data_IF_943509148452
#
_entry.id   IF_943509148452
#
_cell.length_a   1.000
_cell.length_b   1.000
_cell.length_c   1.000
_cell.angle_alpha   90.00
_cell.angle_beta   90.00
_cell.angle_gamma   90.00
#
_symmetry.space_group_name_H-M   'P 1'
#
loop_
_entity.id
_entity.type
_entity.pdbx_description
1 polymer ?
#
# COMPACT_ATOMS: atom_id res chain seq x y z
N UNK A 1 -19.73 -6.88 -13.37
CA UNK A 1 -18.62 -7.47 -12.11
C UNK A 1 -17.71 -5.97 -12.09
N UNK A 2 -17.15 -5.79 -11.36
CA UNK A 2 -16.07 -5.27 -11.19
C UNK A 2 -14.73 -5.61 -11.70
N UNK A 3 -14.21 -5.23 -13.16
CA UNK A 3 -12.98 -5.96 -13.49
C UNK A 3 -12.02 -5.50 -13.13
N UNK A 4 -11.52 -4.20 -12.82
CA UNK A 4 -10.49 -3.57 -12.45
C UNK A 4 -10.38 -2.78 -11.03
N UNK A 5 -9.68 -3.28 -10.18
CA UNK A 5 -9.85 -2.59 -9.13
C UNK A 5 -8.32 -1.64 -8.53
N UNK A 6 -8.03 -0.41 -8.42
CA UNK A 6 -6.84 0.39 -7.90
C UNK A 6 -6.87 0.53 -6.10
N UNK A 7 -5.61 -0.32 -6.16
CA UNK A 7 -5.32 0.57 -4.83
C UNK A 7 -4.45 1.32 -4.12
N UNK A 8 -4.47 2.69 -3.98
CA UNK A 8 -3.56 3.07 -3.39
C UNK A 8 -2.78 2.89 -1.55
N UNK A 9 -1.68 2.46 -1.77
CA UNK A 9 -1.04 2.81 -0.62
C UNK A 9 -0.94 4.59 -0.20
N UNK A 10 -2.04 5.01 0.27
CA UNK A 10 -2.03 6.63 -0.09
C UNK A 10 -1.31 7.40 0.60
N UNK A 11 -0.41 6.71 2.24
CA UNK A 11 0.54 7.41 3.11
C UNK A 11 1.79 7.37 2.26
N UNK A 12 2.55 6.21 1.35
CA UNK A 12 3.67 6.15 0.47
C UNK A 12 3.85 7.46 -0.54
N UNK A 13 2.47 7.59 -1.37
CA UNK A 13 2.18 8.54 -2.11
C UNK A 13 2.30 9.75 -1.68
N UNK A 14 1.81 9.93 -0.24
CA UNK A 14 1.76 11.36 0.28
C UNK A 14 3.17 11.80 1.12
N UNK A 15 3.83 10.99 1.43
CA UNK A 15 5.23 11.26 1.93
C UNK A 15 6.12 11.55 0.71
N UNK A 16 6.06 10.68 -0.49
CA UNK A 16 6.53 11.07 -1.52
C UNK A 16 6.22 12.39 -2.48
N UNK A 17 4.88 12.93 -2.47
CA UNK A 17 4.38 14.01 -3.24
C UNK A 17 5.02 15.13 -1.77
N UNK A 18 5.38 15.19 -0.53
CA UNK A 18 5.40 16.31 0.16
C UNK A 18 6.78 16.72 0.09
N UNK A 19 7.68 15.62 -0.04
CA UNK A 19 9.11 15.99 -0.67
C UNK A 19 9.37 16.32 -2.08
N UNK A 20 8.42 15.63 -3.21
CA UNK A 20 8.23 16.15 -4.50
C UNK A 20 7.99 17.94 -4.71
N UNK A 21 7.06 18.01 -4.35
CA UNK A 21 6.19 19.36 -4.08
C UNK A 21 6.30 20.08 -2.83
N UNK A 22 7.36 20.00 -2.62
CA UNK A 22 7.70 21.08 -1.52
C UNK A 22 7.68 22.49 -1.34
N UNK A 23 7.62 23.00 -2.69
CA UNK A 23 7.58 24.43 -3.09
C UNK A 23 6.30 24.83 -3.21
N UNK A 24 5.26 23.73 -3.15
CA UNK A 24 3.82 24.32 -3.26
C UNK A 24 3.28 24.95 -2.24
N UNK A 25 2.43 26.10 -2.43
CA UNK A 25 1.65 26.33 -1.00
C UNK A 25 0.50 27.31 -1.84
N UNK A 26 -0.45 27.51 -0.71
CA UNK A 26 -1.94 28.70 -1.05
C UNK A 26 -1.54 29.71 -1.38
N UNK A 27 -2.48 30.59 -1.49
CA UNK A 27 -2.17 32.00 -1.23
C UNK A 27 -1.78 32.50 -0.05
N UNK A 28 -1.57 32.15 1.26
CA UNK A 28 -1.29 31.93 2.57
C UNK A 28 0.18 31.99 3.07
N UNK A 29 0.90 31.35 1.96
CA UNK A 29 1.83 30.80 1.92
C UNK A 29 2.29 29.36 3.26
N UNK A 30 0.97 28.80 3.05
CA UNK A 30 0.90 27.25 3.86
C UNK A 30 1.30 26.22 2.59
N UNK A 31 2.46 24.87 3.20
CA UNK A 31 2.55 24.37 2.00
C UNK A 31 1.33 23.57 1.78
N UNK A 32 1.15 22.63 0.53
CA UNK A 32 0.08 22.14 0.03
C UNK A 32 0.44 21.01 -1.29
N UNK A 33 2.27 20.32 -0.61
CA UNK A 33 2.55 19.66 -1.31
C UNK A 33 1.88 17.95 -1.78
N UNK A 34 1.60 17.40 -0.37
CA UNK A 34 0.46 16.06 -0.95
C UNK A 34 -0.55 16.89 -1.25
N UNK A 35 -1.63 17.67 -1.09
CA UNK A 35 -2.54 18.19 -1.04
C UNK A 35 -2.94 18.39 -3.14
N UNK A 36 -1.65 18.51 -3.48
CA UNK A 36 -1.50 18.88 -4.72
C UNK A 36 -0.83 17.62 -5.41
N UNK A 37 0.14 16.52 -4.87
CA UNK A 37 0.58 15.60 -5.35
C UNK A 37 0.15 14.56 -5.80
N UNK A 38 -0.54 14.03 -4.53
CA UNK A 38 -1.68 13.38 -4.37
C UNK A 38 -2.48 12.88 -5.61
N UNK A 39 -3.62 13.80 -5.69
CA UNK A 39 -4.75 14.00 -6.51
C UNK A 39 -3.95 13.72 -7.85
N UNK A 40 -2.53 14.46 -8.18
CA UNK A 40 -2.24 14.54 -9.58
C UNK A 40 -1.84 12.87 -10.27
N UNK A 41 -1.29 12.30 -8.73
CA UNK A 41 -0.66 10.77 -9.32
C UNK A 41 -1.68 10.43 -9.08
N UNK A 42 -3.00 10.05 -8.62
CA UNK A 42 -4.19 9.80 -8.36
C UNK A 42 -4.48 9.70 -10.06
N UNK A 43 -4.71 10.55 -10.22
CA UNK A 43 -5.74 10.79 -11.89
C UNK A 43 -4.55 10.01 -12.98
N UNK A 44 -3.20 10.33 -12.92
CA UNK A 44 -2.76 9.43 -13.77
C UNK A 44 -2.90 7.95 -14.28
N UNK A 45 -2.81 7.50 -12.84
CA UNK A 45 -2.96 6.11 -12.90
C UNK A 45 -4.48 5.76 -13.50
N UNK A 46 -5.12 6.36 -12.60
CA UNK A 46 -7.02 6.18 -13.14
C UNK A 46 -7.37 5.90 -14.81
N UNK A 47 -6.61 7.66 -15.24
CA UNK A 47 -6.24 7.48 -16.47
C UNK A 47 -5.21 6.29 -17.52
N UNK A 48 -4.52 5.94 -16.68
CA UNK A 48 -3.63 4.55 -17.43
C UNK A 48 -4.19 3.41 -17.25
N UNK A 49 -5.08 2.60 -16.30
CA UNK A 49 -5.23 1.72 -15.98
C UNK A 49 -7.00 1.85 -15.70
N UNK A 50 -7.93 2.58 -16.15
CA UNK A 50 -8.97 3.07 -16.30
C UNK A 50 -9.83 1.86 -15.59
N UNK A 51 -9.92 2.26 -14.08
CA UNK A 51 -10.34 0.95 -13.41
C UNK A 51 -11.88 1.50 -13.26
N UNK A 52 -12.60 0.39 -12.41
CA UNK A 52 -14.08 0.62 -11.96
C UNK A 52 -13.95 0.95 -10.88
N UNK A 53 -13.14 0.71 -10.02
CA UNK A 53 -12.83 1.11 -8.37
C UNK A 53 -12.03 1.40 -8.04
N UNK A 54 -11.79 2.63 -7.49
CA UNK A 54 -9.90 3.10 -6.52
C UNK A 54 -10.40 3.31 -5.16
N UNK A 55 -9.39 2.65 -4.66
CA UNK A 55 -9.65 2.75 -3.19
C UNK A 55 -8.22 3.34 -2.33
N UNK A 56 -8.08 4.34 -2.19
CA UNK A 56 -6.87 4.89 -1.31
C UNK A 56 -6.47 4.51 0.01
N UNK A 57 -6.01 3.74 0.80
CA UNK A 57 -5.74 3.59 1.91
C UNK A 57 -4.81 4.33 3.11
N UNK A 58 -4.97 4.93 4.16
CA UNK A 58 -4.32 5.57 5.05
C UNK A 58 -4.00 4.83 6.20
N UNK A 59 -2.71 5.29 6.58
CA UNK A 59 -1.95 4.84 7.89
C UNK A 59 -2.59 5.61 8.89
N UNK A 60 -3.11 4.48 10.30
CA UNK A 60 -3.57 5.21 11.52
C UNK A 60 -2.36 4.79 12.36
N UNK A 61 -2.64 4.64 13.43
CA UNK A 61 -0.95 4.40 14.59
C UNK A 61 -0.29 3.07 14.05
N UNK A 62 0.79 2.73 14.41
CA UNK A 62 1.62 1.69 14.84
C UNK A 62 0.93 0.53 15.54
N UNK A 63 0.82 -0.39 14.53
CA UNK A 63 0.83 -1.93 15.57
C UNK A 63 1.13 -1.75 16.90
N UNK A 64 0.06 -1.69 17.89
CA UNK A 64 0.45 -2.15 19.26
C UNK A 64 1.19 -3.90 19.27
N UNK A 65 0.59 -4.82 18.53
CA UNK A 65 1.35 -6.00 18.59
C UNK A 65 2.21 -5.94 18.20
N UNK A 66 2.79 -5.61 16.93
CA UNK A 66 3.89 -5.34 16.51
C UNK A 66 4.79 -4.88 17.45
N UNK A 67 4.58 -3.69 18.32
CA UNK A 67 5.42 -3.04 19.02
C UNK A 67 5.68 -3.76 20.42
N UNK A 68 4.84 -4.67 20.59
CA UNK A 68 4.88 -5.78 21.92
C UNK A 68 5.86 -6.85 21.65
N UNK A 69 6.09 -7.11 20.23
CA UNK A 69 7.21 -8.05 19.77
C UNK A 69 8.46 -7.36 19.38
N UNK A 70 8.41 -6.22 19.25
CA UNK A 70 9.64 -5.64 18.52
C UNK A 70 9.39 -4.15 19.13
N UNK A 71 9.93 -3.43 19.89
CA UNK A 71 9.88 -2.18 21.18
C UNK A 71 10.17 -0.87 19.64
N UNK A 72 11.26 -1.40 19.05
CA UNK A 72 11.76 -0.69 18.25
C UNK A 72 10.93 -0.39 16.57
N UNK A 73 10.36 -1.51 16.09
CA UNK A 73 9.79 -1.20 15.31
C UNK A 73 9.35 -0.18 14.48
N UNK A 74 9.23 -0.19 13.38
CA UNK A 74 9.79 1.48 12.39
C UNK A 74 10.04 2.52 13.51
N UNK A 75 11.27 1.96 14.47
CA UNK A 75 11.85 3.52 15.25
C UNK A 75 12.94 3.95 14.55
N UNK A 76 13.53 3.51 13.49
CA UNK A 76 14.80 4.02 12.64
C UNK A 76 14.03 4.88 11.50
N UNK A 77 12.83 4.84 10.96
CA UNK A 77 12.30 6.19 10.47
C UNK A 77 12.63 7.47 10.99
N UNK A 78 13.83 7.95 10.83
CA UNK A 78 14.83 9.28 10.89
C UNK A 78 13.26 10.43 10.14
N UNK A 79 12.67 11.11 11.37
CA UNK A 79 12.00 12.41 10.53
C UNK A 79 13.71 12.98 10.21
N UNK A 80 13.69 13.53 8.59
CA UNK A 80 14.25 14.30 7.62
C UNK A 80 14.04 15.78 8.90
N UNK A 81 15.76 16.50 9.03
CA UNK A 81 15.41 17.62 9.51
C UNK A 81 14.16 18.42 9.34
N UNK A 82 13.28 18.50 7.89
CA UNK A 82 12.36 19.56 7.38
C UNK A 82 11.46 18.78 7.11
N UNK A 83 11.18 17.94 7.75
CA UNK A 83 9.69 17.13 8.11
C UNK A 83 9.08 17.66 9.07
N UNK A 84 8.07 18.45 8.35
CA UNK A 84 6.87 18.96 9.36
C UNK A 84 5.52 17.94 9.32
N UNK A 85 5.61 17.36 10.94
CA UNK A 85 5.27 16.19 11.39
C UNK A 85 2.99 16.89 10.98
N UNK A 86 3.42 17.87 11.65
CA UNK A 86 1.91 18.31 12.30
C UNK A 86 1.60 18.78 11.05
N UNK A 87 2.35 20.01 9.85
CA UNK A 87 1.71 20.27 8.12
C UNK A 87 1.44 18.58 7.41
N UNK A 88 1.87 17.77 7.94
CA UNK A 88 2.06 16.75 7.11
C UNK A 88 0.47 15.93 7.35
N UNK A 89 0.00 15.74 9.02
CA UNK A 89 -0.70 15.65 9.51
C UNK A 89 -2.07 16.13 8.61
N UNK A 90 -2.16 17.67 8.84
CA UNK A 90 -3.04 18.62 7.85
C UNK A 90 -3.19 18.08 6.95
N UNK A 91 -2.16 18.15 5.96
CA UNK A 91 -2.19 17.69 4.65
C UNK A 91 -2.76 16.11 4.36
N UNK A 92 -3.10 15.44 5.33
CA UNK A 92 -3.47 14.22 4.83
C UNK A 92 -4.83 13.89 5.17
N UNK A 93 -5.14 14.97 5.87
CA UNK A 93 -6.95 15.16 6.10
C UNK A 93 -7.35 15.91 5.04
N UNK A 94 -6.73 16.71 4.16
CA UNK A 94 -7.20 17.37 3.45
C UNK A 94 -7.00 17.07 1.98
N UNK A 95 -6.00 15.52 2.10
CA UNK A 95 -5.67 14.86 0.80
C UNK A 95 -6.75 13.94 1.05
N UNK A 96 -7.49 13.24 2.03
CA UNK A 96 -8.60 12.36 2.38
C UNK A 96 -9.72 13.09 1.83
N UNK A 97 -10.11 14.67 1.93
CA UNK A 97 -11.57 15.30 1.79
C UNK A 97 -11.29 15.08 -0.07
N UNK A 98 -10.01 15.77 -0.43
CA UNK A 98 -10.09 15.89 -1.75
C UNK A 98 -10.16 14.67 -3.04
N UNK A 99 -9.56 13.52 -2.46
CA UNK A 99 -10.14 11.90 -2.79
C UNK A 99 -11.68 11.66 -2.78
N UNK A 100 -11.42 11.88 -1.35
CA UNK A 100 -13.17 11.76 -1.42
C UNK A 100 -14.15 12.24 -2.42
N UNK A 101 -14.10 13.79 -2.71
CA UNK A 101 -14.98 14.92 -3.46
C UNK A 101 -14.41 14.50 -5.09
N UNK A 102 -13.73 13.70 -4.92
CA UNK A 102 -13.03 13.30 -6.52
C UNK A 102 -13.91 11.74 -7.48
N UNK A 103 -14.85 11.20 -5.77
CA UNK A 103 -15.44 9.96 -5.90
C UNK A 103 -14.18 8.59 -5.62
N UNK A 104 -12.87 8.73 -4.98
CA UNK A 104 -12.25 7.86 -4.67
C UNK A 104 -12.63 7.00 -3.24
N UNK A 105 -13.09 6.00 -3.28
CA UNK A 105 -13.06 4.99 -1.86
C UNK A 105 -11.65 5.23 -1.10
N UNK A 106 -12.47 6.17 0.18
CA UNK A 106 -11.16 6.47 0.94
C UNK A 106 -11.24 5.40 2.17
N UNK A 107 -10.21 4.94 2.83
CA UNK A 107 -10.06 3.74 3.77
C UNK A 107 -9.29 4.55 5.04
N UNK A 108 -9.13 4.49 6.37
CA UNK A 108 -8.61 5.27 7.32
C UNK A 108 -8.82 4.92 8.58
N UNK A 109 -8.29 3.35 9.13
CA UNK A 109 -8.22 3.33 10.43
C UNK A 109 -7.44 3.76 11.45
N UNK A 110 -7.82 4.70 12.29
CA UNK A 110 -6.57 5.08 13.51
C UNK A 110 -6.07 4.28 14.08
N UNK A 111 -6.31 3.26 14.39
CA UNK A 111 -5.74 2.35 15.16
C UNK A 111 -5.51 1.43 14.19
N UNK A 112 -5.14 0.89 12.80
CA UNK A 112 -4.36 -0.08 12.14
C UNK A 112 -3.38 0.52 11.07
N UNK A 113 -2.48 -0.10 10.96
CA UNK A 113 -1.44 0.04 9.69
C UNK A 113 -2.02 0.07 8.35
N UNK A 114 -2.19 0.98 7.24
CA UNK A 114 -2.15 0.92 5.82
C UNK A 114 -2.13 -0.57 5.67
N UNK A 115 -0.78 -0.99 5.33
CA UNK A 115 -0.77 -2.09 5.06
C UNK A 115 -1.51 -3.36 5.32
N UNK A 116 -1.43 -3.71 6.63
CA UNK A 116 -3.33 -4.45 7.22
C UNK A 116 -4.06 -4.02 6.37
N UNK A 117 -4.69 -3.14 6.61
CA UNK A 117 -5.80 -2.43 5.72
C UNK A 117 -6.04 -2.98 4.36
N UNK A 118 -4.45 -2.79 3.28
CA UNK A 118 -4.68 -3.08 1.96
C UNK A 118 -4.90 -4.92 2.15
N UNK A 119 -4.06 -5.39 2.87
CA UNK A 119 -4.45 -6.65 2.47
C UNK A 119 -5.74 -7.30 3.57
N UNK A 120 -6.52 -6.60 4.20
CA UNK A 120 -7.98 -6.87 3.90
C UNK A 120 -8.54 -6.21 2.95
N UNK A 121 -8.34 -5.36 2.75
CA UNK A 121 -9.57 -4.95 1.20
C UNK A 121 -9.07 -5.56 -0.04
N UNK A 122 -8.14 -6.18 0.15
CA UNK A 122 -7.80 -7.02 -1.28
C UNK A 122 -8.37 -8.07 -0.84
N UNK A 123 -8.73 -8.78 0.30
CA UNK A 123 -9.61 -10.25 0.78
C UNK A 123 -10.57 -9.94 0.76
N UNK A 124 -11.29 -8.77 0.79
CA UNK A 124 -12.40 -8.56 0.35
C UNK A 124 -13.05 -8.69 -0.76
N UNK A 125 -11.73 -8.05 -1.64
CA UNK A 125 -12.15 -7.55 -3.25
C UNK A 125 -11.99 -9.22 -4.14
N UNK A 126 -11.21 -9.82 -3.28
CA UNK A 126 -10.94 -11.19 -4.15
C UNK A 126 -12.51 -12.38 -3.59
N UNK A 127 -13.02 -11.98 -2.63
CA UNK A 127 -14.21 -12.40 -2.15
C UNK A 127 -15.82 -12.38 -3.08
N UNK A 128 -15.58 -10.99 -3.37
CA UNK A 128 -16.23 -10.57 -4.26
C UNK A 128 -15.69 -10.73 -6.22
N UNK A 129 -14.54 -11.53 -6.26
CA UNK A 129 -14.53 -11.64 -7.49
C UNK A 129 -14.41 -10.53 -8.64
N UNK A 130 -13.47 -10.19 -7.94
CA UNK A 130 -12.80 -8.31 -8.83
C UNK A 130 -11.78 -9.20 -9.81
N UNK A 131 -12.16 -8.71 -10.87
CA UNK A 131 -10.94 -9.80 -11.89
C UNK A 131 -9.41 -9.18 -11.75
N UNK A 132 -9.45 -7.56 -11.79
CA UNK A 132 -7.58 -7.45 -11.21
C UNK A 132 -8.06 -6.33 -10.48
N UNK A 133 -6.95 -7.04 -9.45
CA UNK A 133 -6.61 -5.88 -8.19
C UNK A 133 -5.45 -5.45 -8.76
N UNK A 134 -5.18 -4.04 -8.76
CA UNK A 134 -3.66 -3.42 -8.78
C UNK A 134 -3.37 -2.87 -7.60
N UNK A 135 -2.54 -3.01 -6.84
CA UNK A 135 -1.80 -2.18 -5.79
C UNK A 135 -0.59 -1.70 -6.70
N UNK A 136 -0.80 0.14 -6.06
CA UNK A 136 0.14 1.10 -6.51
C UNK A 136 1.01 1.23 -5.06
N UNK A 137 1.58 1.00 -4.98
CA UNK A 137 3.08 1.41 -4.57
C UNK A 137 4.63 1.12 -4.34
N UNK A 138 5.43 1.35 -3.68
CA UNK A 138 6.66 1.27 -4.13
C UNK A 138 7.10 0.36 -2.83
N UNK A 139 6.60 0.36 -1.61
CA UNK A 139 6.87 -0.93 -0.88
C UNK A 139 7.03 -2.65 -1.64
N UNK A 140 8.14 -3.43 -0.97
CA UNK A 140 8.07 -4.41 -0.93
C UNK A 140 7.38 -5.40 -0.69
N UNK A 141 6.81 -5.52 0.44
CA UNK A 141 5.90 -5.66 1.40
C UNK A 141 5.02 -6.19 0.76
N UNK A 142 4.71 -5.28 -0.06
CA UNK A 142 3.06 -6.08 -0.94
C UNK A 142 3.26 -7.23 -1.81
N UNK A 143 4.90 -7.34 -2.20
CA UNK A 143 5.04 -8.80 -3.12
C UNK A 143 4.44 -9.85 -2.38
N UNK A 144 4.17 -9.97 -1.06
CA UNK A 144 3.49 -11.13 -0.47
C UNK A 144 2.35 -10.87 -1.25
N UNK A 145 1.63 -10.32 -1.35
CA UNK A 145 0.05 -10.45 -2.07
C UNK A 145 -0.14 -10.76 -3.51
N UNK A 146 0.91 -10.64 -4.43
CA UNK A 146 0.95 -10.98 -5.52
C UNK A 146 1.31 -12.47 -6.32
N UNK A 147 0.65 -13.38 -5.31
CA UNK A 147 0.42 -15.05 -4.94
C UNK A 147 -0.41 -15.32 -5.80
N UNK A 148 -1.77 -14.55 -6.44
CA UNK A 148 -2.53 -15.32 -7.09
C UNK A 148 -2.91 -14.72 -8.88
N UNK A 149 -3.13 -14.94 -9.58
CA UNK A 149 -2.88 -14.08 -10.83
C UNK A 149 -3.90 -13.00 -11.15
N UNK A 150 -4.51 -12.70 -10.29
CA UNK A 150 -6.04 -11.72 -9.65
C UNK A 150 -5.19 -10.24 -9.15
N UNK A 151 -3.92 -10.60 -8.59
CA UNK A 151 -3.45 -9.56 -7.78
C UNK A 151 -1.88 -9.03 -8.66
N UNK A 152 -1.87 -7.45 -8.74
CA UNK A 152 -0.27 -7.18 -9.21
C UNK A 152 -0.04 -5.57 -8.53
N UNK A 153 1.38 -5.86 -7.96
CA UNK A 153 1.85 -4.95 -7.53
C UNK A 153 2.35 -3.90 -8.70
N UNK A 154 2.38 -2.66 -8.87
CA UNK A 154 2.47 -1.56 -9.73
C UNK A 154 3.40 -0.49 -8.61
N UNK A 155 4.67 -0.10 -9.21
CA UNK A 155 5.41 0.78 -8.54
C UNK A 155 5.15 1.85 -9.45
N UNK A 156 4.90 3.10 -9.63
CA UNK A 156 4.64 4.05 -10.38
C UNK A 156 6.01 4.60 -10.44
N UNK A 157 6.95 4.23 -10.08
CA UNK A 157 8.23 5.29 -10.14
C UNK A 157 9.10 4.08 -11.09
N UNK A 158 9.27 3.19 -10.53
CA UNK A 158 10.27 2.31 -11.85
C UNK A 158 9.36 1.75 -12.82
N UNK A 159 7.91 2.21 -12.80
CA UNK A 159 6.87 0.85 -13.69
C UNK A 159 6.88 0.03 -13.97
N UNK A 160 7.44 -1.13 -12.83
CA UNK A 160 7.51 -2.36 -12.58
C UNK A 160 6.35 -2.95 -12.24
N UNK A 161 5.78 -3.86 -13.02
CA UNK A 161 4.12 -4.99 -12.47
C UNK A 161 4.86 -5.79 -12.10
N UNK A 162 4.70 -6.33 -10.78
CA UNK A 162 5.16 -7.34 -10.26
C UNK A 162 3.64 -8.65 -9.33
N UNK A 163 3.93 -9.41 -10.45
CA UNK A 163 2.82 -10.54 -10.28
C UNK A 163 2.70 -11.77 -9.82
N UNK A 164 2.54 -13.16 -9.79
CA UNK A 164 2.88 -14.08 -9.60
C UNK A 164 3.73 -15.10 -10.35
N UNK A 165 3.82 -14.28 -11.89
CA UNK A 165 4.75 -14.83 -12.60
C UNK A 165 6.24 -14.00 -12.68
N UNK A 166 5.89 -12.39 -12.28
CA UNK A 166 6.96 -11.56 -12.64
C UNK A 166 8.06 -11.73 -11.42
N UNK A 167 7.42 -12.00 -10.49
CA UNK A 167 8.30 -11.60 -9.29
C UNK A 167 9.65 -12.04 -9.42
N UNK A 168 9.74 -13.61 -10.08
CA UNK A 168 10.84 -13.82 -9.51
C UNK A 168 12.25 -13.22 -10.72
N UNK A 169 11.72 -12.94 -11.82
CA UNK A 169 12.34 -11.62 -12.27
C UNK A 169 13.04 -10.55 -11.89
N UNK A 170 11.87 -10.14 -11.68
CA UNK A 170 12.43 -8.72 -10.67
C UNK A 170 13.22 -8.65 -9.43
N UNK A 171 12.76 -9.62 -8.32
CA UNK A 171 13.20 -9.75 -7.05
C UNK A 171 14.04 -10.62 -6.52
N UNK A 172 14.38 -11.54 -7.61
CA UNK A 172 15.11 -12.87 -7.24
C UNK A 172 14.63 -13.92 -6.23
N UNK A 173 12.96 -14.06 -6.31
CA UNK A 173 12.23 -14.96 -5.58
C UNK A 173 11.24 -14.97 -5.78
N UNK A 174 10.41 -16.05 -5.29
CA UNK A 174 8.69 -15.98 -5.83
C UNK A 174 7.82 -15.01 -5.00
N UNK A 175 6.92 -14.54 -5.69
CA UNK A 175 6.09 -13.95 -4.58
C UNK A 175 5.32 -14.50 -3.12
N UNK A 176 5.19 -15.78 -3.08
CA UNK A 176 4.83 -16.58 -1.99
C UNK A 176 6.20 -16.65 -1.02
N UNK A 177 7.80 -16.56 -1.59
CA UNK A 177 8.51 -16.74 -0.73
C UNK A 177 9.14 -15.02 -0.11
N UNK A 178 8.20 -14.41 -0.29
CA UNK A 178 8.30 -12.77 0.27
C UNK A 178 8.63 -12.57 1.74
N UNK A 179 7.80 -13.74 2.57
CA UNK A 179 7.95 -13.20 3.94
C UNK A 179 9.16 -14.10 4.17
N UNK A 180 9.80 -15.21 3.36
CA UNK A 180 10.58 -15.77 4.08
C UNK A 180 11.90 -15.28 3.94
N UNK A 181 12.12 -14.58 2.82
CA UNK A 181 13.30 -13.87 1.87
C UNK A 181 13.12 -12.40 2.94
N UNK A 182 12.49 -11.63 3.52
CA UNK A 182 12.62 -10.44 3.82
C UNK A 182 12.48 -11.11 5.68
N UNK A 183 12.55 -12.32 6.19
CA UNK A 183 12.85 -12.99 7.42
C UNK A 183 14.28 -13.17 7.09
N UNK A 184 15.05 -13.55 6.54
CA UNK A 184 16.09 -13.82 6.17
C UNK A 184 17.11 -12.47 5.76
N UNK A 185 16.58 -11.67 5.23
CA UNK A 185 17.72 -10.73 4.44
C UNK A 185 17.32 -9.13 6.04
N UNK A 186 16.24 -9.55 6.39
CA UNK A 186 15.70 -8.17 7.55
C UNK A 186 14.92 -6.89 6.61
N UNK A 187 14.13 -6.06 7.27
CA UNK A 187 13.80 -4.41 6.94
C UNK A 187 14.39 -3.69 7.66
N UNK A 188 15.13 -2.69 7.20
CA UNK A 188 16.22 -1.57 7.81
C UNK A 188 14.94 -0.13 7.65
N UNK A 189 13.78 -0.97 7.02
CA UNK A 189 12.99 0.43 6.94
C UNK A 189 11.98 0.27 8.13
N UNK A 190 11.60 -0.71 8.17
CA UNK A 190 10.87 -1.37 9.89
C UNK A 190 11.62 -1.68 10.97
N UNK A 191 13.13 -1.60 10.65
CA UNK A 191 13.87 -1.74 11.70
C UNK A 191 13.88 -3.50 12.19
N UNK A 192 13.56 -4.74 11.39
CA UNK A 192 13.66 -6.09 11.36
C UNK A 192 14.67 -6.54 11.38
N UNK A 193 15.94 -6.66 12.23
CA UNK A 193 17.12 -7.23 11.59
C UNK A 193 16.53 -8.92 10.86
N UNK A 194 17.44 -9.26 9.99
CA UNK A 194 17.43 -10.23 9.26
C UNK A 194 18.29 -11.18 9.83
N UNK A 195 18.49 -12.49 9.58
CA UNK A 195 19.43 -13.78 9.60
C UNK A 195 20.84 -12.96 9.64
N UNK A 196 21.91 -13.46 10.67
CA UNK A 196 23.54 -12.31 10.60
C UNK A 196 24.34 -13.47 9.51
N UNK A 197 24.76 -12.37 8.72
CA UNK A 197 25.78 -12.66 7.50
C UNK A 197 25.00 -13.33 6.17
N UNK A 198 23.66 -13.23 6.24
CA UNK A 198 22.55 -13.35 5.00
C UNK A 198 22.26 -12.33 4.23
N UNK A 199 22.57 -11.77 3.28
CA UNK A 199 22.38 -10.42 2.88
C UNK A 199 21.71 -11.23 1.38
N UNK A 200 21.09 -10.37 0.61
CA UNK A 200 20.19 -10.77 -0.64
C UNK A 200 20.64 -11.91 -1.59
N UNK A 201 21.98 -11.72 -2.02
CA UNK A 201 22.49 -13.11 -2.93
C UNK A 201 22.28 -14.51 -1.95
N UNK A 202 22.11 -14.81 -0.81
CA UNK A 202 22.14 -15.75 -0.02
C UNK A 202 21.06 -16.04 0.38
N UNK A 203 20.04 -15.40 0.47
CA UNK A 203 18.48 -15.43 0.69
C UNK A 203 18.29 -15.63 -0.51
N UNK A 204 18.41 -15.31 -1.51
CA UNK A 204 17.94 -15.72 -2.75
C UNK A 204 18.36 -17.50 -3.09
N UNK A 205 19.24 -17.95 -2.58
CA UNK A 205 20.36 -19.12 -3.26
C UNK A 205 19.33 -20.14 -1.94
N UNK A 206 19.22 -19.35 -0.74
CA UNK A 206 18.36 -19.98 0.15
C UNK A 206 17.44 -20.74 -0.22
N UNK A 207 16.59 -19.77 -0.67
CA UNK A 207 14.98 -19.83 -0.85
C UNK A 207 15.13 -20.67 -2.24
N UNK A 208 15.85 -20.89 -3.49
CA UNK A 208 15.95 -21.63 -4.34
C UNK A 208 16.23 -22.83 -4.03
N UNK A 209 16.91 -23.16 -3.03
CA UNK A 209 17.72 -23.94 -2.63
C UNK A 209 16.58 -25.24 -1.88
N UNK A 210 16.30 -24.44 -1.02
CA UNK A 210 15.04 -25.21 -0.03
C UNK A 210 13.57 -24.99 0.26
N UNK A 211 13.50 -24.08 -1.09
CA UNK A 211 12.12 -23.71 -1.39
C UNK A 211 11.21 -22.97 -0.11
N UNK A 212 11.79 -22.86 1.06
CA UNK A 212 10.98 -21.98 2.23
C UNK A 212 11.86 -22.57 3.47
N UNK A 213 11.56 -21.44 4.22
CA UNK A 213 12.03 -21.46 5.53
C UNK A 213 11.39 -22.54 6.32
N UNK A 214 10.23 -22.74 6.53
CA UNK A 214 9.52 -23.75 7.16
C UNK A 214 9.98 -25.35 6.56
N UNK A 215 10.10 -25.50 5.13
CA UNK A 215 10.63 -26.65 4.53
C UNK A 215 11.95 -26.49 5.16
N UNK A 216 12.90 -26.69 4.97
CA UNK A 216 14.43 -26.39 5.42
C UNK A 216 14.13 -26.88 7.14
N UNK A 217 13.50 -25.87 7.90
CA UNK A 217 13.14 -26.17 9.34
C UNK A 217 13.03 -27.74 9.82
N UNK A 218 11.79 -28.23 8.78
CA UNK A 218 11.12 -29.58 8.96
C UNK A 218 12.55 -30.83 8.26
N UNK A 219 12.86 -30.36 7.14
CA UNK A 219 13.97 -31.09 6.62
C UNK A 219 15.18 -31.70 7.61
N UNK A 220 16.15 -32.98 6.99
CA UNK A 220 16.79 -33.34 7.61
C UNK A 220 18.26 -32.42 6.88
N UNK A 221 18.03 -31.65 5.99
CA UNK A 221 19.20 -30.46 5.44
C UNK A 221 19.77 -30.08 6.30
N UNK A 222 21.38 -29.84 6.14
CA UNK A 222 22.40 -28.89 7.02
C UNK A 222 22.47 -27.91 5.96
N UNK A 223 23.10 -26.31 6.42
CA UNK A 223 23.39 -25.36 5.98
C UNK A 223 24.90 -24.85 6.55
N UNK A 224 25.74 -24.78 5.63
CA UNK A 224 26.98 -24.02 6.37
C UNK A 224 27.03 -22.86 6.73
N UNK A 225 25.98 -21.97 6.19
CA UNK A 225 25.34 -20.93 6.52
C UNK A 225 24.67 -20.34 7.30
N UNK A 226 22.94 -21.04 7.85
CA UNK A 226 22.18 -20.80 8.54
C UNK A 226 22.22 -22.11 9.31
N UNK A 227 22.08 -21.86 10.60
CA UNK A 227 21.71 -22.51 11.73
C UNK A 227 20.20 -22.98 11.84
N UNK A 228 19.71 -24.05 12.01
CA UNK A 228 18.02 -24.68 12.25
C UNK A 228 17.99 -23.64 13.51
N UNK A 229 18.30 -23.83 14.73
CA UNK A 229 17.98 -23.53 15.86
C UNK A 229 17.94 -21.67 15.84
N UNK A 230 18.59 -20.91 15.45
CA UNK A 230 19.27 -19.51 15.44
C UNK A 230 17.81 -19.31 14.24
N UNK A 231 17.66 -19.90 13.16
CA UNK A 231 16.95 -19.23 12.41
C UNK A 231 15.57 -19.39 12.79
N UNK A 232 14.98 -20.26 13.40
CA UNK A 232 13.90 -20.94 14.18
C UNK A 232 13.37 -19.74 15.23
N UNK A 233 14.24 -19.45 15.86
CA UNK A 233 14.20 -17.72 16.57
C UNK A 233 13.66 -17.09 16.03
N UNK A 234 14.44 -16.69 14.99
CA UNK A 234 14.60 -15.52 14.31
C UNK A 234 12.61 -15.38 13.52
N UNK A 235 12.69 -16.77 12.73
CA UNK A 235 11.34 -16.85 11.73
C UNK A 235 10.31 -16.96 12.60
N UNK A 236 10.27 -17.09 14.10
CA UNK A 236 8.82 -17.04 15.17
C UNK A 236 8.98 -15.73 15.33
N UNK A 237 10.07 -14.73 15.32
CA UNK A 237 9.72 -12.95 15.54
C UNK A 237 9.39 -12.36 14.15
N UNK A 238 9.85 -12.49 13.32
CA UNK A 238 10.21 -11.53 11.76
C UNK A 238 8.55 -12.12 11.10
N UNK A 239 8.33 -13.97 11.19
CA UNK A 239 6.96 -13.40 10.93
C UNK A 239 5.90 -13.27 10.79
N UNK A 240 5.73 -12.70 12.22
CA UNK A 240 4.40 -11.94 12.41
C UNK A 240 4.76 -10.04 12.44
N UNK A 241 6.07 -10.02 12.29
CA UNK A 241 6.66 -8.51 11.93
C UNK A 241 5.94 -8.36 10.47
N UNK A 242 6.36 -9.13 9.32
CA UNK A 242 6.23 -9.21 7.96
C UNK A 242 5.10 -9.34 7.46
N UNK A 243 4.43 -10.50 7.88
CA UNK A 243 3.44 -11.73 7.01
C UNK A 243 2.29 -10.69 7.58
N UNK A 244 1.73 -10.24 6.55
CA UNK A 244 0.34 -9.45 6.34
C UNK A 244 -1.02 -10.72 6.82
N UNK A 245 -0.14 -11.72 6.14
CA UNK A 245 -1.90 -13.13 6.43
C UNK A 245 -1.60 -13.12 7.61
N UNK A 246 -0.41 -13.40 8.28
CA UNK A 246 -0.69 -14.34 9.54
C UNK A 246 -0.73 -12.78 10.24
N UNK A 247 -0.45 -11.97 10.37
CA UNK A 247 -1.18 -10.76 11.30
C UNK A 247 -2.61 -10.51 11.15
N UNK A 248 -2.90 -10.57 10.10
CA UNK A 248 -4.38 -10.13 9.55
C UNK A 248 -5.25 -11.49 10.05
N UNK A 249 -4.81 -12.89 10.19
CA UNK A 249 -5.34 -13.87 10.81
C UNK A 249 -5.67 -13.96 12.16
N UNK A 250 -4.45 -13.67 12.94
CA UNK A 250 -4.35 -13.13 14.72
C UNK A 250 -5.30 -12.12 15.09
N UNK A 251 -5.13 -11.07 14.29
CA UNK A 251 -5.70 -9.61 15.01
C UNK A 251 -6.12 -9.09 14.48
N UNK A 252 -6.69 -9.10 12.71
CA UNK A 252 -7.56 -8.23 11.79
C UNK A 252 -8.71 -9.01 11.45
N UNK A 253 -9.15 -10.43 11.89
CA UNK A 253 -9.89 -11.01 11.31
C UNK A 253 -11.29 -10.22 11.09
N UNK A 254 -12.15 -9.48 12.34
CA UNK A 254 -13.01 -9.16 12.94
C UNK A 254 -12.92 -7.62 12.62
N UNK A 255 -11.95 -7.29 12.59
CA UNK A 255 -11.63 -5.65 11.90
C UNK A 255 -12.33 -5.29 11.15
N UNK A 256 -13.58 -4.21 11.21
CA UNK A 256 -14.14 -4.03 9.82
C UNK A 256 -13.55 -2.74 9.06
N UNK A 257 -13.47 -2.78 7.78
CA UNK A 257 -12.81 -1.91 6.66
C UNK A 257 -13.82 -0.45 7.35
N UNK A 258 -13.04 0.85 7.91
CA UNK A 258 -13.47 2.04 8.22
C UNK A 258 -13.25 2.62 7.17
N UNK A 259 -13.90 2.70 6.28
CA UNK A 259 -14.62 3.96 5.05
C UNK A 259 -14.76 5.40 5.84
N UNK A 260 -13.79 6.15 4.85
CA UNK A 260 -14.15 7.81 5.29
C UNK A 260 -15.65 8.00 4.79
N UNK A 261 -16.33 9.00 5.76
CA UNK A 261 -17.47 9.11 6.15
C UNK A 261 -18.78 8.24 5.74
N UNK A 262 -18.30 7.01 6.53
CA UNK A 262 -18.98 5.69 6.10
C UNK A 262 -19.51 5.51 4.67
N UNK A 263 -18.58 5.92 3.76
CA UNK A 263 -18.81 5.66 2.21
C UNK A 263 -17.97 4.56 1.32
N UNK A 264 -18.51 3.65 1.07
CA UNK A 264 -17.67 2.97 0.56
C UNK A 264 -17.15 3.12 -1.04
N UNK A 265 -18.35 3.97 -1.59
CA UNK A 265 -18.38 4.46 -3.12
C UNK A 265 -18.93 5.50 -3.00
N UNK A 266 -18.18 6.82 -2.72
CA UNK A 266 -18.71 8.28 -3.22
C UNK A 266 -18.75 8.62 -4.63
N UNK A 267 -19.67 9.54 -4.35
CA UNK A 267 -19.57 10.09 -6.34
C UNK A 267 -18.64 11.08 -6.72
N UNK A 268 -18.16 11.39 -7.53
CA UNK A 268 -17.53 12.84 -7.87
C UNK A 268 -18.87 14.01 -7.33
N UNK A 269 -18.17 15.18 -6.54
CA UNK A 269 -18.56 16.15 -6.45
C UNK A 269 -18.23 17.49 -6.81
N UNK A 270 -18.56 17.93 -8.24
CA UNK A 270 -17.90 18.58 -9.15
C UNK A 270 -17.63 19.87 -7.60
N UNK A 271 -18.95 20.40 -7.35
CA UNK A 271 -18.95 22.01 -6.56
C UNK A 271 -17.71 21.59 -5.30
N UNK A 272 -17.83 20.51 -4.69
CA UNK A 272 -16.99 20.44 -3.57
C UNK A 272 -15.48 20.70 -4.04
N UNK A 273 -15.02 19.78 -5.23
CA UNK A 273 -14.13 19.70 -5.74
C UNK A 273 -13.37 21.21 -6.23
N UNK A 274 -14.34 21.94 -6.79
CA UNK A 274 -13.87 23.33 -7.05
C UNK A 274 -13.31 24.26 -5.67
N UNK A 275 -14.57 24.12 -5.01
CA UNK A 275 -14.38 24.80 -3.40
C UNK A 275 -12.64 24.35 -2.84
N UNK A 276 -12.10 22.81 -2.91
CA UNK A 276 -11.42 22.30 -2.60
C UNK A 276 -10.12 22.98 -3.22
N UNK A 277 -9.78 22.97 -4.59
CA UNK A 277 -9.31 23.67 -5.58
C UNK A 277 -9.12 24.93 -5.32
N UNK A 278 -10.20 25.77 -4.97
CA UNK A 278 -9.88 27.35 -4.61
C UNK A 278 -9.47 27.53 -3.27
N UNK A 279 -9.78 26.59 -2.46
CA UNK A 279 -9.28 26.66 -1.07
C UNK A 279 -7.64 26.54 -0.93
N UNK A 280 -6.96 25.73 -1.70
CA UNK A 280 -5.71 25.19 -1.74
C UNK A 280 -4.76 25.79 -2.87
N UNK A 281 -5.47 27.01 -4.02
CA UNK A 281 -4.68 27.63 -4.56
C UNK A 281 -4.87 26.22 -6.13
N UNK A 282 -5.08 25.13 -5.95
CA UNK A 282 -5.06 24.25 -6.91
C UNK A 282 -5.30 24.66 -8.44
N UNK A 283 -5.18 26.05 -9.04
CA UNK A 283 -5.12 26.22 -10.44
C UNK A 283 -5.27 25.40 -11.82
N UNK A 284 -4.32 24.76 -11.65
CA UNK A 284 -3.92 23.38 -12.70
C UNK A 284 -4.70 22.80 -12.78
N UNK A 285 -5.56 22.16 -11.82
CA UNK A 285 -6.49 21.06 -11.98
C UNK A 285 -8.04 21.61 -12.68
N UNK A 286 -8.02 23.28 -11.78
CA UNK A 286 -9.28 23.77 -12.27
C UNK A 286 -8.97 24.12 -14.47
N UNK A 287 -8.23 24.08 -14.63
CA UNK A 287 -7.69 24.61 -16.21
C UNK A 287 -7.55 23.37 -17.23
N UNK A 288 -7.52 22.33 -16.41
CA UNK A 288 -7.25 21.12 -16.98
C UNK A 288 -8.90 20.16 -17.29
N UNK A 289 -9.44 20.42 -18.16
CA UNK A 289 -10.95 19.91 -18.02
C UNK A 289 -10.58 18.25 -18.10
N UNK A 290 -9.91 17.79 -18.55
CA UNK A 290 -9.85 16.39 -18.29
C UNK A 290 -9.47 15.70 -17.06
N UNK A 291 -9.14 17.00 -16.13
CA UNK A 291 -8.60 16.09 -14.71
C UNK A 291 -9.79 15.63 -14.25
N UNK A 292 -11.13 16.51 -13.38
CA UNK A 292 -12.22 15.96 -13.21
C UNK A 292 -13.23 15.27 -14.04
N UNK A 293 -13.30 15.42 -15.51
CA UNK A 293 -13.81 13.79 -16.33
C UNK A 293 -13.25 12.45 -16.12
N UNK A 294 -12.27 12.26 -15.51
CA UNK A 294 -11.08 11.53 -15.30
C UNK A 294 -12.14 10.36 -14.14
N UNK A 295 -12.25 11.24 -13.32
CA UNK A 295 -12.93 10.85 -12.16
C UNK A 295 -14.76 10.26 -12.03
N UNK A 296 -15.51 11.30 -12.73
CA UNK A 296 -16.28 11.16 -13.23
C UNK A 296 -16.91 9.89 -14.52
N UNK A 297 -15.64 9.80 -15.42
CA UNK A 297 -15.62 8.58 -15.78
C UNK A 297 -15.50 7.32 -15.08
N UNK A 298 -15.08 7.00 -13.94
CA UNK A 298 -14.56 6.37 -13.19
C UNK A 298 -15.76 5.87 -12.41
N UNK A 299 -16.90 6.92 -11.75
CA UNK A 299 -17.67 6.91 -11.27
C UNK A 299 -18.90 6.14 -12.27
N UNK A 300 -19.07 6.58 -13.64
CA UNK A 300 -20.03 5.88 -14.40
C UNK A 300 -19.36 4.38 -14.62
N UNK A 301 -18.64 4.01 -14.81
CA UNK A 301 -17.84 2.92 -14.56
C UNK A 301 -18.51 2.00 -13.40
N UNK A 302 -17.85 2.68 -12.64
CA UNK A 302 -18.37 1.69 -11.17
C UNK A 302 -19.33 1.24 -11.02
N UNK A 303 -20.40 2.52 -11.44
CA UNK A 303 -22.29 2.07 -11.19
C UNK A 303 -22.45 1.13 -11.93
N UNK A 304 -22.09 0.89 -13.49
CA UNK A 304 -22.19 0.35 -14.52
C UNK A 304 -22.10 -1.62 -14.03
N UNK A 305 -20.46 -1.17 -13.46
CA UNK A 305 -20.16 -2.74 -13.35
C UNK A 305 -20.78 -3.10 -11.78
N UNK A 306 -21.57 -2.46 -11.36
CA UNK A 306 -22.15 -2.42 -9.76
C UNK A 306 -23.88 -3.04 -10.39
N UNK A 307 -24.46 -2.83 -10.80
CA UNK A 307 -25.14 -2.85 -11.65
C UNK A 307 -25.65 -4.24 -12.56
N UNK A 308 -24.32 -4.86 -12.92
CA UNK A 308 -24.37 -5.83 -13.64
C UNK A 308 -24.23 -7.37 -12.65
N UNK A 309 -23.98 -7.22 -11.42
CA UNK A 309 -23.79 -7.51 -10.15
C UNK A 309 -25.35 -7.73 -10.00
N UNK A 310 -26.44 -7.02 -9.91
CA UNK A 310 -27.85 -7.51 -9.09
C UNK A 310 -29.05 -8.20 -9.98
N UNK A 311 -28.19 -8.19 -11.77
CA UNK A 311 -28.68 -9.02 -13.01
C UNK A 311 -28.25 -10.96 -12.60
#
# INVERSE_FOLDING_TARGET
>A
MVETALIFDANNLMYRAYHRFNSFTDVSGRPTSAIYGVPFVVEAQVRKFQPDLVIAVFDGARSKHRLKICPDYKGSRVQKLDFDKEDFLRQKEEVMEGLYNLGVSVVHNPDQEADDMIYSVVKLLQKQRVGTIIIISSDKDFNQLATTKDVVIYNPHSQEKITVNTCKHFKGYEAKQTVDYLTLVGDDSDNIKGYPLVGEKRAQQFLEKYGSIKAFLRGSEISSVVSKNALQKIYKKNHFLISLRAYHLKYMRDVKINWYKNQPFPTPNKSLFENYCGAFTLKSFLKDKGFYETFKSLSQRSIRSRKNNLS
#
